data_IF_055637685864
#
_entry.id   IF_055637685864
#
_cell.length_a   1.000
_cell.length_b   1.000
_cell.length_c   1.000
_cell.angle_alpha   90.00
_cell.angle_beta   90.00
_cell.angle_gamma   90.00
#
_symmetry.space_group_name_H-M   'P 1'
#
loop_
_entity.id
_entity.type
_entity.pdbx_description
1 polymer ?
#
# COMPACT_ATOMS: atom_id res chain seq x y z
N UNK A 1 -34.81 -0.92 -4.39
CA UNK A 1 -35.31 -0.39 -2.92
C UNK A 1 -37.01 -0.48 -2.14
N UNK A 2 -37.81 1.03 -2.79
CA UNK A 2 -39.22 1.12 -2.23
C UNK A 2 -39.32 -0.34 -2.49
N UNK A 3 -39.41 -1.29 -3.23
CA UNK A 3 -40.54 -2.40 -3.73
C UNK A 3 -39.95 -3.59 -3.09
N UNK A 4 -38.64 -3.37 -2.06
CA UNK A 4 -37.99 -4.26 -1.14
C UNK A 4 -38.78 -4.12 0.17
N UNK A 5 -38.80 -2.48 0.31
CA UNK A 5 -39.72 -2.45 1.60
C UNK A 5 -41.42 -2.45 1.81
N UNK A 6 -41.98 -2.40 0.29
CA UNK A 6 -43.01 -3.14 0.72
C UNK A 6 -43.26 -4.85 0.74
N UNK A 7 -42.38 -5.64 0.42
CA UNK A 7 -42.30 -7.04 0.54
C UNK A 7 -41.37 -7.27 1.90
N UNK A 8 -42.32 -8.28 2.53
CA UNK A 8 -42.52 -8.58 4.21
C UNK A 8 -41.00 -9.70 3.97
N UNK A 9 -40.59 -10.34 2.76
CA UNK A 9 -39.84 -11.15 3.16
C UNK A 9 -38.19 -10.63 2.09
N UNK A 10 -38.38 -9.29 1.89
CA UNK A 10 -37.31 -8.84 1.38
C UNK A 10 -36.25 -8.06 2.17
N UNK A 11 -34.95 -8.43 2.55
CA UNK A 11 -33.88 -8.17 3.00
C UNK A 11 -32.91 -7.21 2.09
N UNK A 12 -32.57 -7.68 1.17
CA UNK A 12 -31.76 -6.91 0.50
C UNK A 12 -32.58 -6.82 -1.45
N UNK A 13 -32.06 -6.13 -1.68
CA UNK A 13 -32.39 -6.18 -3.08
C UNK A 13 -31.22 -5.20 -4.32
N UNK A 14 -31.65 -6.20 -5.73
CA UNK A 14 -30.39 -5.88 -6.60
C UNK A 14 -30.90 -5.09 -7.64
N UNK A 15 -30.19 -4.09 -7.90
CA UNK A 15 -30.81 -3.45 -9.05
C UNK A 15 -29.93 -3.39 -10.43
N UNK A 16 -30.00 -3.73 -11.55
CA UNK A 16 -28.99 -3.16 -12.63
C UNK A 16 -29.63 -2.22 -13.69
N UNK A 17 -28.75 -1.44 -13.80
CA UNK A 17 -29.22 0.07 -14.90
C UNK A 17 -29.36 -0.80 -16.18
N UNK A 18 -28.35 -1.68 -17.16
CA UNK A 18 -28.90 -1.99 -18.27
C UNK A 18 -29.86 -2.82 -18.65
N UNK A 19 -30.79 -3.62 -17.93
CA UNK A 19 -31.90 -4.28 -17.91
C UNK A 19 -32.78 -3.49 -17.01
N UNK A 20 -32.77 -2.74 -16.73
CA UNK A 20 -33.78 -2.10 -15.55
C UNK A 20 -34.46 -3.15 -14.84
N UNK A 21 -33.67 -4.62 -14.71
CA UNK A 21 -33.98 -5.43 -13.69
C UNK A 21 -33.80 -5.43 -11.99
N UNK A 22 -34.78 -5.62 -11.46
CA UNK A 22 -35.21 -5.82 -9.83
C UNK A 22 -34.99 -7.08 -9.44
N UNK A 23 -33.93 -7.58 -8.98
CA UNK A 23 -34.12 -8.48 -7.58
C UNK A 23 -34.37 -8.33 -5.96
N UNK A 24 -35.20 -9.24 -5.33
CA UNK A 24 -35.61 -9.24 -4.07
C UNK A 24 -34.87 -10.20 -3.68
N UNK A 25 -34.29 -9.98 -2.20
CA UNK A 25 -33.33 -11.65 -1.77
C UNK A 25 -34.26 -11.35 -0.23
N UNK A 26 -34.12 -12.64 0.60
CA UNK A 26 -33.76 -12.87 1.76
C UNK A 26 -33.26 -12.79 2.40
N UNK A 27 -32.86 -13.20 3.18
CA UNK A 27 -31.97 -13.32 4.69
C UNK A 27 -30.43 -13.97 4.24
N UNK A 28 -30.79 -15.05 3.58
CA UNK A 28 -29.77 -16.46 2.79
C UNK A 28 -29.30 -15.87 1.71
N UNK A 29 -29.22 -14.51 0.87
CA UNK A 29 -28.30 -13.65 -0.16
C UNK A 29 -27.44 -13.98 0.24
N UNK A 30 -26.77 -14.62 -0.94
CA UNK A 30 -25.26 -14.33 -1.07
C UNK A 30 -24.97 -13.33 -1.91
N UNK A 31 -23.81 -12.09 -1.78
CA UNK A 31 -23.31 -11.43 -2.42
C UNK A 31 -22.35 -11.74 -3.37
N UNK A 32 -22.32 -10.81 -4.13
CA UNK A 32 -21.07 -11.34 -5.55
C UNK A 32 -21.10 -10.00 -6.55
N UNK A 33 -20.07 -10.01 -7.00
CA UNK A 33 -19.96 -8.30 -7.90
C UNK A 33 -20.44 -8.68 -9.17
N UNK A 34 -21.18 -7.57 -10.14
CA UNK A 34 -21.57 -7.96 -11.08
C UNK A 34 -21.64 -6.16 -11.40
N UNK A 35 -20.35 -6.23 -12.80
CA UNK A 35 -21.02 -4.76 -13.62
C UNK A 35 -22.45 -3.82 -13.50
N UNK A 36 -22.44 -2.87 -12.69
CA UNK A 36 -23.67 -2.17 -13.51
C UNK A 36 -24.43 -2.54 -12.32
N UNK A 37 -24.54 -3.27 -11.50
CA UNK A 37 -25.28 -3.82 -10.69
C UNK A 37 -25.26 -2.67 -9.26
N UNK A 38 -26.56 -2.72 -8.72
CA UNK A 38 -26.35 -1.73 -7.59
C UNK A 38 -27.43 -2.39 -6.35
N UNK A 39 -27.02 -2.85 -5.74
CA UNK A 39 -27.70 -3.84 -4.29
C UNK A 39 -27.42 -2.97 -3.01
N UNK A 40 -28.75 -3.46 -2.42
CA UNK A 40 -28.73 -2.93 -0.78
C UNK A 40 -29.65 -3.26 -0.03
N UNK A 41 -29.20 -3.13 1.41
CA UNK A 41 -30.81 -3.46 2.36
C UNK A 41 -31.99 -2.99 1.92
N UNK A 42 -32.96 -3.59 2.85
CA UNK A 42 -34.01 -2.98 2.54
C UNK A 42 -34.30 -2.15 2.69
N UNK A 43 -33.52 -1.46 3.88
CA UNK A 43 -33.46 -0.19 4.75
C UNK A 43 -32.60 0.72 5.09
N UNK A 44 -32.08 1.89 4.98
CA UNK A 44 -30.64 2.44 4.45
C UNK A 44 -29.99 2.90 5.93
N UNK A 45 -30.96 3.12 7.00
CA UNK A 45 -30.98 3.69 8.09
C UNK A 45 -29.93 3.02 9.06
N UNK A 46 -29.84 2.41 8.87
CA UNK A 46 -28.43 1.48 8.95
C UNK A 46 -27.06 1.70 8.94
N UNK A 47 -26.10 2.61 9.79
CA UNK A 47 -24.40 2.25 8.93
C UNK A 47 -24.10 0.92 8.55
N UNK A 48 -23.52 1.25 6.97
CA UNK A 48 -23.12 0.14 6.45
C UNK A 48 -22.34 -1.16 6.82
N UNK A 49 -22.78 -2.27 7.49
CA UNK A 49 -22.46 -3.60 8.34
C UNK A 49 -21.26 -3.46 8.12
N UNK A 50 -20.31 -3.41 7.18
CA UNK A 50 -18.91 -3.40 6.55
C UNK A 50 -18.21 -2.31 7.29
N UNK A 51 -18.51 -0.82 7.92
CA UNK A 51 -18.21 0.14 9.16
C UNK A 51 -18.51 -0.12 10.44
N UNK A 52 -19.23 -0.52 10.88
CA UNK A 52 -20.23 -1.40 12.42
C UNK A 52 -19.58 -2.72 12.57
N UNK A 53 -19.81 -3.75 11.80
CA UNK A 53 -19.52 -4.92 12.04
C UNK A 53 -17.80 -5.59 12.49
N UNK A 54 -17.81 -6.49 13.39
CA UNK A 54 -16.59 -7.07 13.66
C UNK A 54 -17.10 -8.33 13.61
N UNK A 55 -15.96 -9.34 12.88
CA UNK A 55 -15.60 -11.06 12.64
C UNK A 55 -16.07 -11.85 14.13
N UNK A 56 -16.52 -12.68 13.92
CA UNK A 56 -16.16 -13.80 15.38
C UNK A 56 -14.96 -14.60 15.41
N UNK A 57 -14.89 -15.22 16.31
CA UNK A 57 -13.89 -16.02 16.64
C UNK A 57 -13.17 -16.97 15.31
N UNK A 58 -13.70 -16.94 14.59
CA UNK A 58 -13.38 -18.09 13.91
C UNK A 58 -12.84 -17.59 11.97
N UNK A 59 -12.46 -16.32 12.21
CA UNK A 59 -11.79 -15.56 11.14
C UNK A 59 -10.20 -15.57 11.47
N UNK A 60 -9.53 -16.15 10.25
CA UNK A 60 -9.91 -16.30 8.98
C UNK A 60 -10.11 -17.45 9.07
N UNK A 61 -11.58 -17.72 8.52
CA UNK A 61 -11.69 -19.43 7.68
C UNK A 61 -10.65 -20.17 7.12
N UNK A 62 -10.88 -21.33 6.89
CA UNK A 62 -9.88 -22.02 5.84
C UNK A 62 -9.94 -21.88 4.52
N UNK A 63 -11.51 -21.27 3.94
CA UNK A 63 -11.41 -20.73 3.17
C UNK A 63 -12.29 -19.48 2.65
N UNK A 64 -11.96 -18.54 1.67
CA UNK A 64 -12.19 -17.46 1.27
C UNK A 64 -14.11 -17.19 2.09
N UNK A 65 -14.81 -18.17 1.37
CA UNK A 65 -16.37 -18.31 2.29
C UNK A 65 -16.77 -18.39 3.59
N UNK A 66 -15.56 -19.38 4.32
CA UNK A 66 -15.68 -19.33 5.68
C UNK A 66 -15.22 -18.09 6.03
N UNK A 67 -14.20 -17.46 5.61
CA UNK A 67 -13.87 -15.83 6.33
C UNK A 67 -15.62 -15.16 5.94
N UNK A 68 -16.11 -15.29 5.12
CA UNK A 68 -17.08 -14.10 4.74
C UNK A 68 -17.95 -14.65 5.69
N UNK A 69 -18.57 -15.69 6.13
CA UNK A 69 -19.04 -15.92 7.02
C UNK A 69 -18.58 -15.82 8.18
N UNK A 70 -17.97 -15.40 8.61
CA UNK A 70 -17.03 -15.26 10.08
C UNK A 70 -17.84 -13.51 10.36
N UNK A 71 -18.39 -13.32 9.53
CA UNK A 71 -18.63 -11.71 9.39
C UNK A 71 -20.11 -11.89 9.44
N UNK A 72 -21.45 -11.15 10.76
CA UNK A 72 -22.46 -10.60 10.16
C UNK A 72 -23.08 -10.41 9.05
N UNK A 73 -22.36 -9.42 8.71
CA UNK A 73 -23.25 -9.57 7.24
C UNK A 73 -22.97 -10.47 6.16
N UNK A 74 -22.27 -11.58 6.45
CA UNK A 74 -21.45 -12.68 5.72
C UNK A 74 -20.51 -12.63 4.76
N UNK A 75 -19.99 -11.18 4.95
CA UNK A 75 -18.72 -10.13 4.38
C UNK A 75 -17.72 -9.60 4.49
N UNK A 76 -16.70 -10.23 4.42
CA UNK A 76 -15.26 -9.17 4.40
C UNK A 76 -15.58 -7.78 4.43
N UNK A 77 -15.86 -6.78 4.91
CA UNK A 77 -15.52 -5.30 4.85
C UNK A 77 -14.38 -5.27 3.39
N UNK A 78 -15.09 -4.55 2.41
CA UNK A 78 -14.10 -4.17 1.36
C UNK A 78 -13.19 -2.81 1.65
N UNK A 79 -12.13 -3.24 1.26
CA UNK A 79 -11.14 -1.86 1.42
C UNK A 79 -11.80 -0.35 1.49
N UNK A 80 -11.46 0.59 1.99
CA UNK A 80 -11.99 2.18 2.12
C UNK A 80 -13.74 2.12 1.85
N UNK A 81 -14.20 0.91 2.09
CA UNK A 81 -15.55 1.03 2.37
C UNK A 81 -16.44 2.12 2.95
N UNK A 82 -15.62 2.12 3.90
CA UNK A 82 -16.33 3.28 4.44
C UNK A 82 -15.69 4.51 4.64
N UNK A 83 -15.06 4.86 3.39
CA UNK A 83 -14.64 6.01 2.99
C UNK A 83 -15.09 6.97 1.86
N UNK A 84 -16.09 8.06 2.54
CA UNK A 84 -16.69 8.93 1.24
C UNK A 84 -15.78 8.96 -0.09
N UNK A 85 -16.85 8.40 -0.88
CA UNK A 85 -16.73 8.69 -2.46
C UNK A 85 -17.31 9.90 -3.16
N UNK A 86 -16.26 11.07 -3.98
CA UNK A 86 -17.07 11.85 -4.43
C UNK A 86 -18.02 11.29 -5.70
N UNK A 87 -19.03 11.39 -5.97
CA UNK A 87 -20.22 10.39 -6.48
C UNK A 87 -20.22 10.69 -8.35
N UNK A 88 -19.49 12.12 -8.68
CA UNK A 88 -19.11 12.61 -10.23
C UNK A 88 -18.11 11.67 -10.67
N UNK A 89 -17.08 11.68 -9.70
CA UNK A 89 -15.63 11.15 -10.26
C UNK A 89 -15.21 9.42 -9.58
N UNK A 90 -16.07 9.11 -9.24
CA UNK A 90 -15.56 7.78 -7.83
C UNK A 90 -14.43 7.81 -6.69
N UNK A 91 -13.56 8.76 -7.06
CA UNK A 91 -12.46 9.33 -6.58
C UNK A 91 -13.03 9.29 -5.17
N UNK A 92 -11.80 9.19 -4.17
CA UNK A 92 -12.33 9.36 -2.73
C UNK A 92 -12.29 10.57 -2.31
N UNK A 93 -12.87 11.29 -1.27
CA UNK A 93 -13.05 12.53 -1.17
C UNK A 93 -12.37 12.86 -0.02
N UNK A 94 -12.12 13.77 0.95
CA UNK A 94 -11.20 14.67 1.51
C UNK A 94 -11.94 14.26 2.97
N UNK A 95 -10.65 13.94 3.76
CA UNK A 95 -11.86 13.69 4.85
C UNK A 95 -11.48 15.24 5.91
N UNK A 96 -12.70 15.51 6.97
CA UNK A 96 -12.04 16.60 7.86
C UNK A 96 -11.03 16.32 8.89
N UNK A 97 -11.14 15.09 9.55
CA UNK A 97 -10.22 15.00 10.28
C UNK A 97 -9.28 14.48 10.07
N UNK A 98 -7.86 15.12 10.31
CA UNK A 98 -6.78 14.89 9.89
C UNK A 98 -6.17 15.37 11.06
N UNK A 99 -5.08 14.30 11.32
CA UNK A 99 -4.32 14.05 12.55
C UNK A 99 -2.68 14.09 12.22
N UNK A 100 -1.73 14.81 12.75
CA UNK A 100 -0.37 15.21 12.36
C UNK A 100 0.14 13.89 13.60
N UNK A 101 0.44 12.55 13.24
CA UNK A 101 0.66 11.65 14.38
C UNK A 101 2.32 11.72 14.45
N UNK A 102 3.01 12.09 13.20
CA UNK A 102 5.02 12.27 13.12
C UNK A 102 4.77 13.74 13.02
N UNK A 103 5.99 14.57 13.72
CA UNK A 103 6.59 15.93 13.15
C UNK A 103 8.22 16.18 13.18
N UNK A 104 8.32 16.46 12.14
CA UNK A 104 10.06 16.71 12.62
C UNK A 104 10.45 17.61 13.65
N UNK A 105 9.97 18.18 13.40
CA UNK A 105 10.26 19.39 14.81
C UNK A 105 9.48 18.64 16.37
N UNK A 106 9.10 17.89 16.55
CA UNK A 106 9.00 16.84 17.82
C UNK A 106 9.76 15.54 17.49
N UNK A 107 10.99 15.27 16.74
CA UNK A 107 11.77 14.50 16.72
C UNK A 107 11.37 13.63 15.47
N UNK A 108 10.57 13.29 14.98
CA UNK A 108 10.62 12.79 13.76
C UNK A 108 11.42 12.62 12.68
N UNK A 109 12.50 11.98 12.27
CA UNK A 109 13.67 12.47 11.36
C UNK A 109 13.07 12.62 10.02
N UNK A 110 11.84 12.38 9.71
CA UNK A 110 11.25 12.09 8.31
C UNK A 110 11.76 11.94 6.89
N UNK A 111 13.01 10.68 7.28
CA UNK A 111 13.98 10.97 6.15
C UNK A 111 13.34 9.70 5.12
N UNK A 112 12.41 10.21 4.55
CA UNK A 112 11.39 9.14 3.81
C UNK A 112 12.06 9.07 2.28
N UNK A 113 11.71 7.72 2.41
CA UNK A 113 12.42 7.60 0.58
C UNK A 113 10.63 6.94 -0.07
N UNK A 114 10.97 6.46 -1.65
CA UNK A 114 10.11 6.29 -2.28
C UNK A 114 8.79 7.30 -2.15
N UNK A 115 9.13 8.94 -2.20
CA UNK A 115 8.46 10.05 -2.21
C UNK A 115 8.40 10.41 -3.72
N UNK A 116 7.09 11.46 -3.79
CA UNK A 116 6.97 11.82 -5.27
C UNK A 116 7.13 13.04 -5.67
N UNK A 117 8.18 13.69 -5.76
CA UNK A 117 8.72 15.64 -6.05
C UNK A 117 7.22 16.09 -6.93
N UNK A 118 7.19 16.94 -5.90
CA UNK A 118 5.98 18.00 -6.35
C UNK A 118 6.52 18.86 -7.45
N UNK A 119 5.79 18.70 -8.51
CA UNK A 119 6.74 19.66 -8.89
C UNK A 119 6.53 21.32 -9.48
N UNK A 120 5.38 21.87 -9.17
CA UNK A 120 4.53 23.04 -8.57
C UNK A 120 3.98 22.80 -7.49
N UNK A 121 4.33 23.97 -6.40
CA UNK A 121 3.15 24.22 -5.39
C UNK A 121 2.82 25.53 -5.70
N UNK A 122 1.65 25.25 -5.88
CA UNK A 122 0.79 26.62 -6.18
C UNK A 122 1.37 27.75 -4.86
N UNK A 123 1.40 29.08 -5.62
CA UNK A 123 1.58 30.45 -4.90
C UNK A 123 1.08 30.75 -3.54
N UNK A 124 0.24 29.77 -3.50
CA UNK A 124 -1.13 30.45 -1.81
C UNK A 124 -0.66 28.81 -1.10
N UNK A 125 0.18 28.08 -1.66
CA UNK A 125 0.09 26.47 -1.44
C UNK A 125 1.29 26.04 -0.77
N UNK A 126 1.14 25.64 0.29
CA UNK A 126 2.47 24.80 1.15
C UNK A 126 2.79 23.38 0.63
N UNK A 127 3.80 22.81 0.76
CA UNK A 127 3.70 21.12 0.81
C UNK A 127 2.45 20.85 1.60
N UNK A 128 2.77 20.97 3.05
CA UNK A 128 1.81 20.62 3.43
C UNK A 128 0.47 20.78 3.70
N UNK A 129 0.28 22.18 2.92
CA UNK A 129 -1.61 22.37 2.78
C UNK A 129 -2.07 21.57 1.61
N UNK A 130 -1.12 21.46 0.41
CA UNK A 130 -1.10 20.06 -0.63
C UNK A 130 -1.63 19.14 -0.31
N UNK A 131 -0.40 18.36 0.64
CA UNK A 131 -0.73 16.98 1.00
C UNK A 131 -2.10 16.53 1.99
N UNK A 132 -2.56 17.51 2.84
CA UNK A 132 -3.57 17.32 3.23
C UNK A 132 -4.90 17.32 2.49
N UNK A 133 -4.76 18.15 1.23
CA UNK A 133 -5.74 18.15 0.83
C UNK A 133 -6.10 16.83 -0.10
N UNK A 134 -5.44 15.84 -0.67
CA UNK A 134 -5.10 14.47 -0.96
C UNK A 134 -5.30 13.55 0.33
N UNK A 135 -6.74 12.70 0.15
CA UNK A 135 -6.56 11.96 1.48
C UNK A 135 -5.03 10.83 0.83
N UNK A 136 -4.89 10.64 -0.25
CA UNK A 136 -3.85 9.80 -0.30
C UNK A 136 -2.69 9.87 0.30
N UNK A 137 -2.60 11.28 0.17
CA UNK A 137 -0.87 11.96 0.90
C UNK A 137 -0.92 11.46 2.52
N UNK A 138 -0.11 10.50 2.74
CA UNK A 138 0.28 9.81 4.18
C UNK A 138 1.51 10.44 4.77
N UNK A 139 1.90 11.23 3.90
CA UNK A 139 3.08 12.13 4.58
C UNK A 139 4.27 13.19 3.47
N UNK A 140 4.33 14.30 3.95
CA UNK A 140 5.11 14.95 3.10
C UNK A 140 6.47 15.29 3.71
N UNK A 141 7.43 15.90 2.72
CA UNK A 141 8.94 16.40 3.33
C UNK A 141 9.18 17.47 2.01
N UNK A 142 9.95 18.65 3.09
CA UNK A 142 10.19 19.64 2.10
C UNK A 142 11.69 19.43 2.40
N UNK A 143 12.86 19.24 1.48
CA UNK A 143 13.90 19.10 1.47
C UNK A 143 14.63 20.43 0.45
N UNK A 144 16.42 20.55 1.19
CA UNK A 144 16.72 22.06 0.29
C UNK A 144 17.31 20.83 -0.78
N UNK A 145 17.55 21.13 -1.88
CA UNK A 145 18.36 20.51 -2.61
C UNK A 145 19.67 21.57 -2.87
N UNK A 146 21.09 21.05 -3.26
CA UNK A 146 22.29 21.69 -3.47
C UNK A 146 22.64 22.11 -2.15
N UNK A 147 22.38 21.55 -0.83
CA UNK A 147 22.55 21.90 0.26
C UNK A 147 22.34 23.60 1.22
N UNK A 148 22.53 23.73 2.03
CA UNK A 148 21.79 24.67 2.57
C UNK A 148 21.38 26.21 2.06
N UNK A 149 21.94 26.57 0.88
CA UNK A 149 21.73 27.93 -0.13
C UNK A 149 20.51 27.14 -1.09
N UNK A 150 20.36 25.50 -1.54
CA UNK A 150 19.75 25.81 -2.88
C UNK A 150 18.59 25.44 -2.95
N UNK A 151 17.52 25.31 -3.77
CA UNK A 151 16.22 25.67 -3.55
C UNK A 151 15.03 24.32 -2.58
N UNK A 152 13.76 25.01 -2.16
CA UNK A 152 13.38 23.81 -1.35
C UNK A 152 12.58 22.79 -2.58
N UNK A 153 12.24 22.01 -2.58
CA UNK A 153 11.78 20.97 -2.72
C UNK A 153 10.84 20.34 -1.88
N UNK A 154 9.34 19.78 -2.73
CA UNK A 154 8.53 19.26 -1.62
C UNK A 154 8.22 17.41 -2.45
N UNK A 155 7.92 16.53 -1.89
CA UNK A 155 8.16 15.47 -1.47
C UNK A 155 6.67 14.77 -0.80
N UNK A 156 5.76 14.36 -1.24
CA UNK A 156 4.78 13.37 -1.06
C UNK A 156 4.86 11.65 -1.17
N UNK A 157 4.07 11.39 -0.51
CA UNK A 157 3.84 9.72 -0.33
C UNK A 157 2.30 9.89 -0.55
N UNK A 158 2.32 9.73 -2.07
CA UNK A 158 1.04 9.63 -2.29
C UNK A 158 0.41 8.07 -2.34
N UNK A 159 -0.51 7.57 -2.10
CA UNK A 159 -0.72 5.97 -1.91
C UNK A 159 0.24 5.07 -1.34
N UNK A 160 1.04 5.64 -0.71
CA UNK A 160 2.25 4.76 -0.20
C UNK A 160 2.61 5.23 1.20
N UNK A 161 3.10 4.53 2.23
CA UNK A 161 3.56 4.90 3.58
C UNK A 161 4.94 5.86 3.68
N UNK A 162 5.12 5.71 2.35
CA UNK A 162 6.56 6.08 2.33
C UNK A 162 7.88 5.17 3.66
N UNK A 163 8.93 4.78 2.56
CA UNK A 163 9.80 4.08 3.54
C UNK A 163 11.01 4.32 4.08
N UNK A 164 11.48 3.55 5.33
CA UNK A 164 12.99 4.02 5.67
C UNK A 164 13.26 5.37 6.23
N UNK A 165 12.25 5.56 6.93
CA UNK A 165 11.78 7.24 7.11
C UNK A 165 12.71 7.61 8.68
N UNK A 166 12.88 6.11 9.33
CA UNK A 166 13.81 6.78 10.10
C UNK A 166 15.48 6.49 10.00
N UNK A 167 15.52 5.97 8.97
CA UNK A 167 17.18 5.78 8.26
C UNK A 167 18.01 6.65 8.00
N UNK A 168 19.17 6.65 8.51
CA UNK A 168 20.18 7.70 7.91
C UNK A 168 20.31 7.22 6.80
N UNK A 169 19.66 7.95 5.75
CA UNK A 169 19.92 7.96 4.30
C UNK A 169 20.76 8.76 3.96
N UNK A 170 22.20 8.41 3.31
CA UNK A 170 23.37 9.00 2.86
C UNK A 170 23.24 10.14 4.34
N UNK A 171 25.00 10.42 4.63
CA UNK A 171 25.08 11.16 5.88
C UNK A 171 24.57 12.50 5.66
N UNK A 172 23.98 13.42 4.58
CA UNK A 172 24.00 14.76 4.60
C UNK A 172 22.44 14.89 4.08
N UNK A 173 21.58 13.96 4.10
CA UNK A 173 19.78 14.07 4.01
C UNK A 173 19.24 14.81 5.27
N UNK A 174 19.18 15.64 5.24
CA UNK A 174 17.95 16.56 6.36
C UNK A 174 17.03 17.02 5.68
N UNK A 175 15.62 16.68 6.01
CA UNK A 175 14.16 17.39 5.35
C UNK A 175 14.37 18.82 6.59
N UNK A 176 13.79 19.87 6.12
CA UNK A 176 13.81 20.86 6.67
C UNK A 176 13.09 20.86 7.37
N UNK A 177 11.58 20.03 6.91
CA UNK A 177 9.90 19.99 7.68
C UNK A 177 9.90 18.60 6.79
N UNK A 178 9.49 17.58 8.14
CA UNK A 178 8.59 16.49 7.66
C UNK A 178 7.29 16.38 8.48
N UNK A 179 6.56 15.60 7.83
CA UNK A 179 5.48 15.11 9.03
C UNK A 179 4.44 14.24 7.94
N UNK A 180 3.80 13.42 9.40
CA UNK A 180 3.29 12.43 8.75
C UNK A 180 1.44 12.52 9.05
N UNK A 181 0.73 12.19 8.40
CA UNK A 181 -0.89 12.59 8.19
C UNK A 181 -1.90 11.50 9.14
N UNK A 182 -1.98 11.24 9.52
CA UNK A 182 -3.72 9.97 9.32
C UNK A 182 -4.52 11.01 9.04
N UNK A 183 -5.41 10.39 7.78
CA UNK A 183 -6.63 10.83 7.39
C UNK A 183 -7.83 10.32 7.85
N UNK A 184 -8.75 10.70 8.41
CA UNK A 184 -10.14 9.91 8.89
C UNK A 184 -9.30 9.47 10.81
N UNK A 185 -10.01 8.27 10.85
CA UNK A 185 -10.06 7.39 11.87
C UNK A 185 -9.94 5.87 11.47
N UNK A 186 -9.10 5.10 12.24
CA UNK A 186 -8.81 3.72 12.35
C UNK A 186 -9.46 2.80 13.38
N UNK A 187 -10.32 1.80 12.66
CA UNK A 187 -10.55 0.85 13.92
C UNK A 187 -9.94 -0.59 13.66
N UNK A 188 -9.56 -1.58 14.32
CA UNK A 188 -8.70 -3.06 14.48
C UNK A 188 -9.83 -3.77 14.39
N UNK A 189 -9.62 -4.33 13.33
CA UNK A 189 -10.72 -5.84 12.99
C UNK A 189 -10.23 -7.03 13.35
N UNK A 190 -8.67 -7.20 13.66
CA UNK A 190 -8.38 -8.70 14.03
C UNK A 190 -6.97 -8.01 14.18
N UNK A 191 -6.67 -8.81 15.61
CA UNK A 191 -4.78 -8.75 16.46
C UNK A 191 -4.16 -9.80 15.44
N UNK A 192 -3.05 -9.16 14.88
CA UNK A 192 -2.81 -10.32 14.26
C UNK A 192 -1.14 -10.65 14.95
N UNK A 193 -0.97 -10.97 16.62
CA UNK A 193 0.22 -10.89 16.85
C UNK A 193 0.19 -13.01 16.43
N UNK A 194 1.44 -13.54 16.42
CA UNK A 194 1.40 -15.14 16.02
C UNK A 194 0.86 -15.22 15.03
N UNK A 195 0.56 -14.47 13.85
CA UNK A 195 0.29 -14.86 12.67
C UNK A 195 0.98 -14.12 11.58
N UNK A 196 1.97 -14.53 10.24
CA UNK A 196 2.34 -13.92 9.63
C UNK A 196 1.41 -13.72 8.31
N UNK A 197 1.15 -12.27 7.92
CA UNK A 197 0.47 -12.06 6.68
C UNK A 197 1.23 -11.64 5.23
N UNK A 198 0.81 -12.54 4.48
CA UNK A 198 2.04 -12.79 3.02
C UNK A 198 1.37 -11.13 2.35
N UNK A 199 2.58 -10.86 1.78
CA UNK A 199 2.16 -9.89 0.88
C UNK A 199 2.32 -8.36 1.02
N UNK A 200 2.98 -8.27 2.40
CA UNK A 200 3.85 -7.06 2.80
C UNK A 200 4.64 -6.32 1.94
N UNK A 201 5.24 -5.26 2.62
CA UNK A 201 6.57 -4.18 1.82
C UNK A 201 7.31 -4.09 3.48
N UNK A 202 8.31 -4.48 3.57
CA UNK A 202 9.03 -3.89 4.64
C UNK A 202 9.36 -2.32 4.65
N UNK A 203 8.89 -1.84 5.45
CA UNK A 203 8.42 -0.03 6.00
C UNK A 203 10.39 -0.05 6.37
N UNK A 204 10.65 -1.10 7.74
CA UNK A 204 12.08 0.00 7.71
C UNK A 204 12.75 -1.68 8.87
N UNK A 205 13.65 -2.08 8.61
CA UNK A 205 14.46 -2.84 9.59
C UNK A 205 14.81 -3.06 10.78
N UNK A 206 14.75 -3.73 12.38
CA UNK A 206 14.75 -4.15 13.33
C UNK A 206 15.46 -3.17 13.98
N UNK A 207 16.28 -2.92 13.31
CA UNK A 207 17.50 -1.99 14.65
C UNK A 207 17.66 -0.62 14.57
N UNK A 208 15.89 -0.01 13.97
CA UNK A 208 16.33 1.54 13.97
C UNK A 208 15.95 2.22 15.70
N UNK A 209 14.91 1.24 16.30
CA UNK A 209 14.53 1.44 17.53
C UNK A 209 15.78 0.60 18.62
N UNK A 210 15.51 1.55 19.89
CA UNK A 210 16.25 0.56 20.83
C UNK A 210 15.06 -0.30 21.48
N UNK A 211 14.22 0.74 21.93
CA UNK A 211 12.91 0.22 21.99
C UNK A 211 11.82 -0.58 21.62
N UNK A 212 11.72 -1.67 21.63
CA UNK A 212 10.46 -2.75 20.79
C UNK A 212 9.14 -1.78 20.73
N UNK A 213 8.75 -1.44 21.64
CA UNK A 213 7.72 -0.28 21.66
C UNK A 213 7.77 0.29 20.75
N UNK A 214 8.58 1.65 20.74
CA UNK A 214 8.48 2.47 19.81
C UNK A 214 8.79 1.93 18.63
N UNK A 215 8.96 0.59 18.48
CA UNK A 215 9.56 -0.03 16.74
C UNK A 215 8.14 -0.01 16.20
N UNK A 216 7.02 -1.31 17.48
CA UNK A 216 5.66 -1.45 17.11
C UNK A 216 4.98 -0.10 16.93
N UNK A 217 5.39 1.00 18.01
CA UNK A 217 4.31 2.19 17.65
C UNK A 217 4.55 2.87 16.02
N UNK A 218 6.18 2.81 15.99
CA UNK A 218 6.03 3.56 14.63
C UNK A 218 5.92 2.67 13.23
N UNK A 219 5.55 1.24 13.45
CA UNK A 219 5.32 0.11 12.48
C UNK A 219 3.47 0.67 12.40
N UNK A 220 2.76 0.59 13.10
CA UNK A 220 1.33 1.09 13.54
C UNK A 220 0.67 2.18 12.94
N UNK A 221 1.98 3.40 13.05
CA UNK A 221 1.84 4.80 12.79
C UNK A 221 1.91 4.53 10.95
N UNK A 222 2.83 4.55 10.76
CA UNK A 222 3.13 4.18 9.13
C UNK A 222 2.24 3.70 8.03
N UNK A 223 1.57 2.46 8.64
CA UNK A 223 0.19 2.16 8.06
C UNK A 223 -0.88 2.89 8.76
N UNK A 224 -0.95 3.21 9.72
CA UNK A 224 -2.49 4.26 10.19
C UNK A 224 -2.33 5.69 9.18
N UNK A 225 -1.03 5.95 8.37
CA UNK A 225 -0.93 7.00 7.42
C UNK A 225 -0.98 6.94 6.18
N UNK A 226 -1.67 5.91 5.66
CA UNK A 226 -1.69 5.31 4.42
C UNK A 226 -2.93 4.76 4.44
N UNK A 227 -4.23 5.91 4.16
CA UNK A 227 -5.22 4.93 3.83
C UNK A 227 -5.71 3.63 3.17
N UNK A 228 -4.83 3.44 2.64
CA UNK A 228 -4.52 1.86 0.90
C UNK A 228 -4.09 0.88 2.65
N UNK A 229 -3.69 0.95 3.36
CA UNK A 229 -3.08 0.14 4.45
C UNK A 229 -4.40 -0.39 4.87
N UNK A 230 -4.44 -1.69 4.80
CA UNK A 230 -5.40 -2.63 5.99
C UNK A 230 -4.57 -3.55 6.92
N UNK A 231 -3.26 -3.81 6.73
CA UNK A 231 -2.39 -4.70 7.29
C UNK A 231 -1.21 -4.46 7.48
N UNK A 232 -0.49 -4.45 8.93
CA UNK A 232 0.52 -3.88 9.61
C UNK A 232 1.34 -4.88 10.73
N UNK A 233 2.90 -5.29 10.60
CA UNK A 233 3.20 -6.36 11.82
C UNK A 233 4.31 -5.95 11.82
N UNK A 234 4.86 -6.10 13.09
CA UNK A 234 6.43 -5.48 13.58
C UNK A 234 6.83 -7.37 14.23
N UNK A 235 7.84 -7.56 13.09
CA UNK A 235 8.71 -8.67 13.51
C UNK A 235 10.01 -8.61 13.87
N UNK A 236 10.26 -8.89 15.07
CA UNK A 236 11.56 -8.56 15.40
C UNK A 236 13.06 -9.00 15.04
N UNK A 237 12.57 -9.53 13.85
CA UNK A 237 14.00 -10.12 13.53
C UNK A 237 14.03 -9.35 11.94
N UNK A 238 12.87 -9.06 11.48
CA UNK A 238 13.27 -8.21 10.05
C UNK A 238 12.17 -6.79 10.24
N UNK A 239 11.60 -6.30 11.09
CA UNK A 239 11.29 -5.27 11.46
C UNK A 239 9.65 -5.08 11.18
N UNK A 240 9.42 -3.86 10.79
CA UNK A 240 7.76 -3.18 10.22
C UNK A 240 7.13 -3.66 8.62
N UNK A 241 6.88 -3.93 8.60
CA UNK A 241 6.23 -4.88 7.29
C UNK A 241 4.64 -4.01 7.57
N UNK A 242 4.17 -3.36 6.08
CA UNK A 242 2.88 -2.29 6.10
C UNK A 242 2.11 -3.00 4.83
N UNK A 243 1.12 -3.12 4.35
CA UNK A 243 0.36 -3.21 3.44
C UNK A 243 0.81 -2.20 2.23
N UNK A 244 1.25 -2.14 1.39
CA UNK A 244 1.34 -0.68 0.05
C UNK A 244 1.31 -1.52 -0.84
N UNK A 245 -0.47 -1.30 -1.51
CA UNK A 245 -1.02 -1.82 -2.62
C UNK A 245 -0.68 -1.21 -4.11
N UNK A 246 0.28 0.06 -3.62
CA UNK A 246 0.75 0.41 -4.96
C UNK A 246 2.37 -0.14 -5.35
N UNK A 247 2.99 -0.75 -4.22
CA UNK A 247 4.51 -0.85 -4.56
C UNK A 247 4.41 -2.68 -4.42
N UNK A 248 3.50 -3.05 -3.72
CA UNK A 248 3.59 -4.75 -3.53
C UNK A 248 1.95 -5.09 -4.22
N UNK A 249 1.10 -4.60 -4.75
CA UNK A 249 -0.28 -5.21 -4.55
C UNK A 249 -0.92 -5.04 -3.63
N UNK A 250 -2.40 -5.25 -3.53
CA UNK A 250 -3.30 -5.28 -2.34
C UNK A 250 -2.77 -6.78 -1.55
N UNK A 251 -3.16 -7.00 -0.61
CA UNK A 251 -3.21 -8.51 0.19
C UNK A 251 -4.46 -8.99 -0.03
N UNK A 252 -4.55 -10.65 -0.49
CA UNK A 252 -5.84 -10.97 -0.57
C UNK A 252 -6.69 -11.08 0.08
N UNK A 253 -8.01 -10.40 -0.64
CA UNK A 253 -8.99 -10.31 -0.52
C UNK A 253 -10.03 -11.65 -0.55
N UNK A 254 -11.21 -12.41 -0.04
CA UNK A 254 -11.12 -12.47 1.42
C UNK A 254 -9.75 -12.81 2.24
N UNK A 255 -9.74 -12.33 3.19
CA UNK A 255 -8.22 -13.39 4.30
C UNK A 255 -8.77 -14.56 4.64
N UNK A 256 -7.89 -15.56 3.83
CA UNK A 256 -7.60 -16.85 4.36
C UNK A 256 -6.92 -17.36 5.64
N UNK A 257 -6.79 -18.76 6.14
CA UNK A 257 -5.59 -19.21 6.84
C UNK A 257 -4.28 -19.34 6.35
N UNK A 258 -4.47 -19.96 4.64
CA UNK A 258 -3.46 -19.35 3.69
C UNK A 258 -2.38 -18.05 3.44
N UNK A 259 -3.43 -16.87 3.88
CA UNK A 259 -2.50 -15.43 3.20
C UNK A 259 -2.48 -15.54 5.04
N UNK A 260 -3.09 -15.98 6.38
CA UNK A 260 -2.72 -15.55 7.65
C UNK A 260 -1.61 -17.25 8.08
N UNK A 261 -0.82 -17.02 7.80
CA UNK A 261 -0.14 -18.07 7.73
C UNK A 261 0.41 -18.03 9.71
N UNK A 262 -0.42 -19.10 10.15
CA UNK A 262 -0.23 -18.98 11.85
C UNK A 262 0.75 -19.90 11.96
N UNK A 263 0.86 -21.00 10.66
CA UNK A 263 1.80 -22.25 10.63
C UNK A 263 3.16 -21.65 10.58
N UNK A 264 3.66 -20.69 10.17
CA UNK A 264 4.96 -20.41 9.86
C UNK A 264 5.76 -20.51 11.08
N UNK A 265 6.94 -20.67 10.70
CA UNK A 265 8.19 -20.57 11.95
C UNK A 265 8.43 -19.21 12.46
N UNK A 266 8.23 -18.31 11.54
CA UNK A 266 8.50 -17.00 11.32
C UNK A 266 7.30 -16.29 12.45
N UNK A 267 6.10 -16.78 12.36
CA UNK A 267 5.18 -16.30 13.53
C UNK A 267 5.23 -15.98 15.08
N UNK A 268 6.53 -16.46 15.65
CA UNK A 268 6.74 -16.28 16.76
C UNK A 268 7.18 -14.82 17.14
N UNK A 269 7.67 -14.76 16.27
CA UNK A 269 8.80 -13.06 16.05
C UNK A 269 7.64 -12.22 15.39
N UNK A 270 6.83 -12.23 15.44
CA UNK A 270 5.51 -11.13 14.56
C UNK A 270 5.00 -10.69 16.40
N UNK A 271 5.62 -9.82 16.65
CA UNK A 271 5.65 -8.89 18.02
C UNK A 271 4.21 -8.59 18.72
N UNK A 272 3.64 -7.92 17.46
CA UNK A 272 2.76 -7.07 17.22
C UNK A 272 2.05 -6.99 15.60
N UNK A 273 0.74 -6.98 15.81
CA UNK A 273 0.45 -6.50 14.46
C UNK A 273 -1.33 -6.19 14.26
N UNK A 274 -2.00 -5.76 13.11
CA UNK A 274 -3.11 -5.62 12.79
C UNK A 274 -3.63 -5.38 11.82
N UNK A 275 -5.16 -6.26 11.60
CA UNK A 275 -5.92 -6.01 10.47
C UNK A 275 -7.17 -4.49 10.85
N UNK A 276 -6.78 -3.61 10.27
CA UNK A 276 -7.45 -2.47 10.25
C UNK A 276 -8.50 -2.06 8.96
N UNK A 277 -9.67 -0.97 9.75
CA UNK A 277 -10.12 -0.25 8.33
C UNK A 277 -10.02 1.25 8.64
N UNK A 278 -10.07 1.97 7.60
CA UNK A 278 -9.80 3.48 7.08
C UNK A 278 -11.48 3.89 6.99
N UNK A 279 -11.82 5.01 7.81
CA UNK A 279 -12.99 5.68 7.59
C UNK A 279 -12.99 6.88 7.64
N UNK A 280 -13.64 7.53 7.59
CA UNK A 280 -13.40 9.21 7.24
C UNK A 280 -14.32 9.68 9.09
N UNK A 281 -15.32 8.79 9.30
CA UNK A 281 -15.96 9.17 10.56
C UNK A 281 -16.95 7.81 10.82
N UNK A 282 -17.54 8.36 11.18
CA UNK A 282 -18.70 6.81 12.14
C UNK A 282 -18.42 6.22 12.70
N UNK A 283 -17.11 5.63 12.99
CA UNK A 283 -16.64 4.86 14.23
C UNK A 283 -17.27 5.01 15.81
N UNK A 284 -17.94 4.15 16.05
CA UNK A 284 -18.34 4.02 17.79
C UNK A 284 -17.28 4.00 18.33
N UNK A 285 -15.98 3.62 18.25
CA UNK A 285 -15.02 3.06 18.81
C UNK A 285 -13.37 3.14 17.71
N UNK A 286 -13.26 4.37 17.51
CA UNK A 286 -11.96 4.56 16.59
C UNK A 286 -10.81 4.30 17.28
N UNK A 287 -9.77 3.69 16.73
CA UNK A 287 -8.76 3.01 17.69
C UNK A 287 -7.90 4.50 17.96
N UNK A 288 -7.37 4.48 19.28
CA UNK A 288 -7.11 5.73 20.21
C UNK A 288 -5.64 6.09 19.54
N UNK A 289 -5.25 7.13 19.01
CA UNK A 289 -3.57 7.40 18.24
C UNK A 289 -3.16 8.07 19.15
N UNK A 290 -2.32 8.04 20.48
CA UNK A 290 -1.73 8.87 20.81
C UNK A 290 -0.67 8.88 20.56
N UNK A 291 -0.27 10.73 20.29
CA UNK A 291 0.45 11.71 19.51
C UNK A 291 1.58 11.69 20.50
N UNK A 292 1.74 10.45 21.65
CA UNK A 292 3.02 10.34 22.50
C UNK A 292 4.21 10.06 21.44
N UNK A 293 4.50 11.70 21.42
CA UNK A 293 6.46 12.02 20.65
C UNK A 293 6.95 10.28 21.06
N UNK A 294 7.23 9.57 19.89
CA UNK A 294 7.83 8.27 19.91
C UNK A 294 9.09 8.29 20.70
N UNK A 295 9.58 8.40 21.81
CA UNK A 295 10.73 9.36 22.45
C UNK A 295 12.00 9.54 21.39
N UNK A 296 13.04 10.51 21.73
CA UNK A 296 13.70 10.80 21.05
C UNK A 296 14.62 9.62 20.40
N UNK A 297 15.32 9.19 18.86
CA UNK A 297 15.96 8.44 18.49
C UNK A 297 16.90 8.47 19.11
N UNK A 298 17.78 7.30 19.68
CA UNK A 298 18.69 7.28 20.47
C UNK A 298 20.52 8.09 19.76
N UNK A 299 20.18 8.97 19.94
CA UNK A 299 21.44 9.66 19.79
C UNK A 299 21.92 9.99 18.80
N UNK A 300 21.17 10.91 18.19
CA UNK A 300 22.35 11.93 17.65
C UNK A 300 22.40 12.96 19.03
N UNK A 301 23.43 12.13 19.79
CA UNK A 301 24.36 13.28 21.06
C UNK A 301 25.32 13.80 19.57
N UNK A 302 25.32 15.40 19.46
CA UNK A 302 25.98 15.85 18.76
C UNK A 302 27.40 14.93 18.82
N UNK A 303 28.07 15.01 17.15
CA UNK A 303 29.28 14.35 16.81
C UNK A 303 30.50 14.84 18.44
N UNK A 304 31.13 13.99 18.99
CA UNK A 304 32.04 14.46 20.24
C UNK A 304 32.92 15.44 19.44
N UNK A 305 32.91 16.54 20.24
CA UNK A 305 34.08 17.56 19.89
C UNK A 305 34.86 17.18 19.59
N UNK A 306 35.43 15.85 20.34
CA UNK A 306 37.08 15.12 20.17
C UNK A 306 36.47 13.54 20.25
N UNK A 307 37.06 12.85 19.70
CA UNK A 307 37.25 11.20 19.94
C UNK A 307 37.98 11.16 20.38
N UNK A 308 38.44 10.56 21.45
CA UNK A 308 39.27 9.59 21.72
C UNK A 308 39.60 8.64 20.57
N UNK A 309 41.64 8.86 20.37
CA UNK A 309 42.18 7.67 19.59
C UNK A 309 42.09 6.62 19.77
N UNK A 310 40.88 5.78 19.59
CA UNK A 310 41.19 4.31 19.40
C UNK A 310 42.12 3.84 18.70
N UNK A 311 43.24 2.98 18.98
CA UNK A 311 43.90 2.44 18.13
C UNK A 311 43.46 0.94 17.43
N UNK A 312 44.18 1.07 15.98
CA UNK A 312 43.93 -0.16 14.96
C UNK A 312 43.61 -1.55 15.54
N UNK A 313 44.18 -1.09 15.81
CA UNK A 313 44.66 -3.17 16.87
C UNK A 313 43.96 -3.41 17.37
N UNK A 314 42.01 -2.87 17.83
CA UNK A 314 41.22 -3.38 18.76
C UNK A 314 40.33 -3.51 17.83
N UNK A 315 39.88 -3.49 16.25
CA UNK A 315 38.64 -3.30 15.34
C UNK A 315 39.07 -4.48 14.58
N UNK A 316 40.00 -5.16 14.38
CA UNK A 316 40.85 -6.41 13.14
C UNK A 316 40.54 -7.90 14.46
N UNK A 317 40.00 -7.69 15.83
CA UNK A 317 39.83 -8.75 16.41
C UNK A 317 38.48 -9.35 16.46
N UNK A 318 37.62 -8.38 16.89
CA UNK A 318 36.18 -8.68 16.44
C UNK A 318 35.26 -9.22 15.27
N UNK A 319 36.07 -8.84 14.46
CA UNK A 319 35.46 -9.58 12.64
C UNK A 319 36.04 -10.79 12.53
N UNK A 320 37.13 -11.93 12.93
CA UNK A 320 37.20 -12.92 12.51
C UNK A 320 36.41 -14.18 13.12
N UNK A 321 35.50 -14.28 14.22
CA UNK A 321 35.10 -15.28 14.62
C UNK A 321 33.48 -16.04 14.61
N UNK A 322 32.77 -15.29 13.60
CA UNK A 322 32.15 -15.53 13.10
C UNK A 322 31.41 -16.01 11.69
N UNK A 323 32.89 -16.21 10.65
CA UNK A 323 32.33 -17.03 9.77
C UNK A 323 32.25 -18.43 9.16
N UNK A 324 33.00 -18.91 9.90
CA UNK A 324 32.76 -20.44 9.58
C UNK A 324 32.51 -21.55 11.06
N UNK A 325 30.97 -21.88 10.58
CA UNK A 325 30.64 -23.49 11.18
C UNK A 325 29.12 -24.01 10.34
N UNK A 326 29.00 -24.69 9.44
CA UNK A 326 27.65 -25.17 9.58
C UNK A 326 27.12 -25.27 7.85
N UNK A 327 27.93 -25.78 7.36
CA UNK A 327 27.69 -26.50 5.83
C UNK A 327 26.66 -27.75 6.30
N UNK A 328 25.65 -27.52 5.16
CA UNK A 328 24.57 -29.46 5.72
C UNK A 328 24.01 -29.14 4.28
N UNK A 329 24.64 -30.15 3.31
CA UNK A 329 23.99 -30.32 2.04
C UNK A 329 22.55 -31.20 2.77
N UNK A 330 21.35 -30.72 1.34
CA UNK A 330 20.16 -31.90 1.40
C UNK A 330 20.03 -31.29 0.28
N UNK A 331 19.86 -32.15 -0.78
CA UNK A 331 19.52 -32.07 -2.28
C UNK A 331 17.90 -32.53 -2.21
N UNK A 332 16.81 -31.85 -2.73
CA UNK A 332 15.21 -32.25 -2.95
C UNK A 332 14.59 -31.35 -4.08
N UNK A 333 14.39 -31.77 -4.99
CA UNK A 333 13.57 -32.22 -5.62
C UNK A 333 13.01 -30.54 -6.38
N UNK A 334 13.04 -29.97 -7.52
CA UNK A 334 12.16 -28.71 -7.75
C UNK A 334 11.21 -29.12 -8.76
N UNK A 335 9.42 -29.45 -8.65
CA UNK A 335 8.56 -29.21 -9.55
C UNK A 335 8.31 -28.16 -10.11
N UNK A 336 8.17 -28.14 -11.56
CA UNK A 336 7.93 -27.38 -12.61
C UNK A 336 6.92 -27.35 -13.21
N UNK A 337 6.28 -26.23 -12.23
CA UNK A 337 4.60 -26.05 -13.29
C UNK A 337 4.84 -25.59 -14.29
N UNK A 338 4.22 -26.22 -15.78
CA UNK A 338 4.09 -25.39 -16.68
C UNK A 338 2.98 -24.22 -16.64
N UNK A 339 3.40 -23.30 -17.45
CA UNK A 339 2.77 -22.44 -17.40
C UNK A 339 1.99 -22.45 -18.81
N UNK A 340 1.09 -21.84 -18.99
CA UNK A 340 -0.18 -22.17 -19.92
C UNK A 340 0.22 -20.89 -20.49
N UNK A 341 0.19 -21.13 -21.78
CA UNK A 341 0.73 -19.90 -23.30
C UNK A 341 -0.87 -19.12 -23.68
N UNK A 342 -0.52 -17.74 -23.13
CA UNK A 342 -1.93 -16.70 -23.41
C UNK A 342 -1.96 -16.07 -25.15
N UNK A 343 -3.32 -17.04 -25.20
CA UNK A 343 -3.57 -16.69 -26.98
C UNK A 343 -4.34 -15.37 -26.95
N UNK A 344 -3.72 -14.61 -28.04
CA UNK A 344 -4.46 -13.43 -27.93
C UNK A 344 -5.55 -12.81 -28.50
N UNK A 345 -6.41 -12.05 -28.08
CA UNK A 345 -7.58 -11.38 -28.22
C UNK A 345 -8.25 -11.75 -29.71
N UNK A 346 -9.56 -12.24 -29.84
CA UNK A 346 -10.16 -11.88 -31.61
C UNK A 346 -10.05 -10.44 -31.48
N UNK A 347 -10.31 -10.21 -32.98
CA UNK A 347 -10.60 -8.90 -33.10
C UNK A 347 -12.38 -8.53 -33.12
N UNK A 348 -12.48 -7.26 -33.31
CA UNK A 348 -13.46 -7.07 -33.02
C UNK A 348 -14.42 -7.03 -34.38
N UNK A 349 -15.82 -7.69 -33.84
CA UNK A 349 -16.63 -7.82 -35.64
C UNK A 349 -17.59 -6.89 -35.80
N UNK A 350 -17.80 -6.28 -37.33
CA UNK A 350 -18.39 -5.07 -37.35
C UNK A 350 -20.10 -5.47 -37.13
N UNK A 351 -21.11 -4.08 -36.35
CA UNK A 351 -22.52 -4.66 -36.76
C UNK A 351 -23.22 -4.54 -37.94
N UNK A 352 -23.87 -5.41 -38.64
CA UNK A 352 -24.75 -5.63 -39.53
C UNK A 352 -26.22 -6.26 -38.89
N UNK A 353 -27.24 -5.17 -39.20
CA UNK A 353 -28.49 -5.10 -39.09
C UNK A 353 -29.61 -6.05 -40.16
N UNK A 354 -30.60 -6.29 -39.23
CA UNK A 354 -32.12 -6.45 -39.37
C UNK A 354 -32.11 -7.90 -40.35
N UNK A 355 -33.69 -7.93 -40.09
CA UNK A 355 -34.32 -8.07 -39.25
C UNK A 355 -35.08 -9.77 -38.87
N UNK A 356 -36.12 -9.58 -37.93
CA UNK A 356 -37.40 -10.41 -37.57
C UNK A 356 -37.91 -11.59 -38.29
N UNK A 357 -38.24 -12.64 -37.64
CA UNK A 357 -39.30 -13.30 -37.60
C UNK A 357 -39.41 -14.53 -35.89
N UNK A 358 -40.38 -15.13 -35.59
CA UNK A 358 -40.97 -14.94 -34.28
C UNK A 358 -41.21 -16.39 -33.43
N UNK A 359 -41.32 -16.40 -32.50
CA UNK A 359 -41.86 -17.16 -31.18
C UNK A 359 -42.56 -18.54 -31.72
N UNK A 360 -41.75 -19.33 -30.71
CA UNK A 360 -42.13 -20.73 -30.55
C UNK A 360 -42.64 -21.13 -28.86
N UNK A 361 -43.33 -21.41 -28.65
CA UNK A 361 -43.67 -21.75 -26.50
C UNK A 361 -43.29 -23.28 -26.63
N UNK A 362 -42.96 -23.59 -25.47
CA UNK A 362 -42.14 -24.69 -25.00
C UNK A 362 -42.87 -25.95 -25.10
N UNK A 363 -41.57 -27.22 -25.28
CA UNK A 363 -42.23 -28.49 -24.81
C UNK A 363 -41.59 -29.13 -23.94
N UNK A 364 -42.10 -30.33 -23.01
CA UNK A 364 -40.67 -30.70 -22.34
C UNK A 364 -40.30 -32.70 -21.93
N UNK A 365 -39.29 -32.27 -20.90
CA UNK A 365 -38.91 -33.80 -20.61
C UNK A 365 -38.21 -34.68 -21.63
N UNK A 366 -37.15 -35.03 -21.19
CA UNK A 366 -36.98 -36.49 -20.10
C UNK A 366 -35.12 -36.32 -20.92
N UNK A 367 -34.60 -37.42 -19.09
CA UNK A 367 -33.56 -37.65 -18.89
C UNK A 367 -34.51 -38.80 -17.90
N UNK A 368 -33.46 -40.14 -17.76
CA UNK A 368 -31.98 -40.65 -18.12
C UNK A 368 -31.42 -41.89 -18.52
N UNK A 369 -30.42 -42.15 -19.14
CA UNK A 369 -30.03 -43.78 -19.19
C UNK A 369 -28.07 -43.30 -19.31
N UNK A 370 -27.69 -44.39 -18.28
CA UNK A 370 -26.93 -44.40 -17.69
C UNK A 370 -25.51 -45.67 -18.41
N UNK A 371 -24.76 -45.09 -18.67
CA UNK A 371 -23.60 -46.49 -18.82
C UNK A 371 -23.16 -47.13 -19.86
N UNK A 372 -22.42 -47.38 -21.02
CA UNK A 372 -20.99 -48.24 -19.88
C UNK A 372 -19.48 -47.83 -20.36
N UNK A 373 -18.86 -48.03 -19.56
CA UNK A 373 -17.33 -48.24 -19.79
C UNK A 373 -16.63 -48.68 -21.30
N UNK A 374 -15.67 -48.12 -21.20
CA UNK A 374 -15.06 -48.96 -22.28
C UNK A 374 -13.09 -48.22 -21.86
N UNK A 375 -11.81 -49.29 -21.79
CA UNK A 375 -10.97 -49.10 -21.62
C UNK A 375 -10.44 -48.48 -23.48
N UNK A 376 -9.38 -48.04 -23.06
CA UNK A 376 -8.70 -47.43 -24.19
C UNK A 376 -7.26 -47.07 -23.96
N UNK A 377 -6.08 -48.01 -24.08
CA UNK A 377 -5.03 -47.72 -24.13
C UNK A 377 -3.94 -46.88 -25.45
N UNK A 378 -3.16 -45.86 -25.05
CA UNK A 378 -2.67 -45.16 -26.44
C UNK A 378 -1.26 -44.19 -25.70
N UNK A 379 -0.34 -45.13 -26.19
CA UNK A 379 0.86 -44.66 -26.87
C UNK A 379 1.46 -43.38 -26.42
N UNK A 380 2.29 -43.27 -25.61
CA UNK A 380 3.42 -42.56 -25.29
C UNK A 380 4.17 -41.71 -26.52
N UNK A 381 4.12 -40.41 -27.11
CA UNK A 381 4.72 -40.13 -28.42
C UNK A 381 6.33 -38.99 -27.69
N UNK A 382 7.47 -39.57 -27.96
CA UNK A 382 8.54 -38.93 -27.25
C UNK A 382 8.39 -38.10 -28.58
N UNK A 383 8.73 -36.57 -28.16
CA UNK A 383 9.25 -36.21 -29.23
C UNK A 383 10.85 -35.35 -28.89
N UNK A 384 12.01 -36.20 -29.50
CA UNK A 384 13.18 -35.75 -28.82
C UNK A 384 13.25 -34.43 -30.08
N UNK A 385 13.92 -32.93 -28.54
CA UNK A 385 14.39 -31.67 -29.57
C UNK A 385 15.63 -31.71 -30.20
N UNK A 386 15.80 -31.00 -30.95
CA UNK A 386 16.86 -31.43 -31.92
C UNK A 386 18.47 -30.03 -31.47
N UNK A 387 18.94 -31.16 -30.68
CA UNK A 387 20.53 -30.20 -30.57
C UNK A 387 21.02 -29.26 -31.03
N UNK A 388 20.62 -28.87 -32.04
CA UNK A 388 20.80 -27.21 -32.89
C UNK A 388 19.87 -26.11 -32.41
N UNK A 389 19.25 -26.32 -31.51
CA UNK A 389 18.53 -25.27 -30.70
C UNK A 389 19.04 -24.42 -29.71
N UNK A 390 20.07 -25.82 -28.96
CA UNK A 390 20.94 -25.46 -27.75
C UNK A 390 22.16 -24.17 -28.55
N UNK A 391 22.71 -24.47 -29.66
CA UNK A 391 23.89 -23.91 -30.49
C UNK A 391 23.55 -22.75 -30.23
N UNK A 392 21.97 -22.18 -30.78
CA UNK A 392 21.93 -20.66 -31.06
C UNK A 392 21.25 -20.06 -29.43
N UNK A 393 20.80 -20.65 -28.53
CA UNK A 393 21.06 -19.62 -27.63
C UNK A 393 22.14 -19.57 -26.82
N UNK A 394 23.38 -20.16 -27.13
CA UNK A 394 24.59 -20.01 -26.31
C UNK A 394 25.43 -18.93 -27.21
N UNK A 395 24.84 -18.90 -28.02
CA UNK A 395 25.91 -17.44 -29.08
C UNK A 395 24.84 -16.53 -28.77
N UNK A 396 23.89 -16.25 -28.80
CA UNK A 396 23.04 -14.78 -28.77
C UNK A 396 23.46 -14.44 -27.12
N UNK A 397 23.60 -15.10 -26.03
CA UNK A 397 24.20 -15.09 -24.71
C UNK A 397 25.33 -14.10 -24.74
N UNK A 398 26.18 -14.86 -25.62
CA UNK A 398 27.73 -14.25 -25.98
C UNK A 398 27.88 -13.21 -26.47
N UNK A 399 27.09 -12.71 -27.60
CA UNK A 399 26.81 -11.56 -28.31
C UNK A 399 26.81 -10.49 -27.48
N UNK A 400 25.57 -10.85 -26.58
CA UNK A 400 24.98 -9.62 -25.42
C UNK A 400 25.91 -9.39 -24.82
N UNK A 401 26.64 -10.05 -24.18
CA UNK A 401 27.88 -9.58 -22.97
C UNK A 401 29.05 -9.08 -23.32
N UNK A 402 29.41 -9.23 -24.97
CA UNK A 402 30.53 -8.29 -25.58
C UNK A 402 29.96 -6.97 -25.85
N UNK A 403 28.80 -6.47 -26.30
CA UNK A 403 28.52 -5.22 -26.15
C UNK A 403 28.43 -4.65 -25.18
N UNK A 404 27.70 -5.17 -24.41
CA UNK A 404 28.13 -3.90 -23.36
C UNK A 404 29.21 -3.76 -22.70
N UNK A 405 29.85 -4.93 -22.63
CA UNK A 405 31.95 -4.47 -22.07
C UNK A 405 32.52 -3.19 -22.89
N UNK A 406 32.00 -3.06 -23.94
CA UNK A 406 32.67 -1.69 -24.73
C UNK A 406 31.58 -0.66 -24.63
N UNK A 407 31.21 -0.63 -24.15
CA UNK A 407 29.85 0.84 -24.09
C UNK A 407 30.77 1.38 -22.86
N UNK A 408 31.06 0.83 -21.66
CA UNK A 408 32.36 1.44 -20.27
C UNK A 408 33.45 2.48 -20.26
N UNK A 409 34.12 2.16 -21.89
CA UNK A 409 35.43 2.88 -22.09
C UNK A 409 34.97 4.18 -23.05
N UNK A 410 34.39 4.51 -23.20
CA UNK A 410 34.05 5.84 -24.23
C UNK A 410 33.66 6.88 -23.34
N UNK A 411 32.95 7.23 -22.28
CA UNK A 411 32.43 8.43 -21.49
C UNK A 411 33.72 8.90 -20.48
N UNK A 412 34.58 8.65 -21.02
CA UNK A 412 35.45 9.77 -19.95
C UNK A 412 36.66 10.40 -20.83
N UNK A 413 36.15 11.31 -21.82
CA UNK A 413 36.79 12.93 -22.16
C UNK A 413 35.85 13.84 -22.51
N UNK A 414 36.28 15.33 -22.32
CA UNK A 414 35.44 16.41 -22.82
C UNK A 414 34.79 16.74 -21.12
N UNK A 415 34.89 17.95 -20.57
CA UNK A 415 34.85 19.42 -21.00
C UNK A 415 35.68 19.77 -19.92
N UNK A 416 36.75 20.14 -20.08
CA UNK A 416 37.38 21.32 -19.67
C UNK A 416 38.08 22.77 -20.79
N UNK A 417 37.15 23.69 -20.46
CA UNK A 417 37.34 25.10 -21.72
C UNK A 417 36.65 26.23 -21.51
N UNK A 418 36.68 27.30 -20.52
CA UNK A 418 37.10 28.66 -21.04
C UNK A 418 35.57 29.43 -21.02
N UNK A 419 35.28 30.05 -20.72
CA UNK A 419 34.54 31.57 -21.41
C UNK A 419 34.70 32.89 -19.97
N UNK A 420 34.95 33.89 -19.82
CA UNK A 420 35.31 34.88 -19.72
C UNK A 420 34.69 36.51 -20.24
N UNK A 421 33.61 36.49 -19.75
CA UNK A 421 33.35 37.60 -20.04
C UNK A 421 31.41 38.08 -19.56
N UNK A 422 31.30 39.10 -19.34
CA UNK A 422 31.50 40.49 -18.73
C UNK A 422 30.39 41.39 -18.63
N UNK A 423 30.43 41.78 -17.24
CA UNK A 423 29.65 42.99 -16.88
C UNK A 423 27.85 42.92 -17.15
N UNK A 424 26.92 43.50 -16.12
CA UNK A 424 26.67 45.09 -15.91
C UNK A 424 26.14 45.10 -14.75
N UNK A 425 26.27 45.71 -13.78
CA UNK A 425 25.33 46.16 -12.65
C UNK A 425 23.73 46.97 -13.32
N UNK A 426 22.85 46.32 -12.42
CA UNK A 426 21.89 47.67 -12.55
C UNK A 426 20.99 47.24 -10.99
N UNK A 427 21.66 48.40 -10.27
CA UNK A 427 20.54 49.16 -9.39
C UNK A 427 19.02 48.89 -8.99
N UNK A 428 18.07 49.12 -8.30
CA UNK A 428 17.14 49.49 -8.25
C UNK A 428 16.41 48.98 -6.50
N UNK A 429 15.84 49.92 -6.08
CA UNK A 429 15.38 49.87 -4.31
C UNK A 429 14.23 48.89 -3.41
N UNK A 430 14.88 48.66 -2.72
CA UNK A 430 13.69 49.00 -1.51
C UNK A 430 12.45 49.94 -0.93
N UNK A 431 11.54 48.98 -1.15
CA UNK A 431 10.62 49.72 -0.69
C UNK A 431 10.18 49.07 0.77
N UNK A 432 10.13 49.41 2.01
CA UNK A 432 9.55 49.42 2.92
C UNK A 432 8.23 50.09 3.36
N UNK A 433 6.94 49.53 3.70
CA UNK A 433 6.25 50.43 4.44
C UNK A 433 6.00 49.78 5.95
N UNK A 434 6.31 51.10 6.61
CA UNK A 434 5.93 51.76 7.94
C UNK A 434 4.82 50.96 8.28
N UNK A 435 5.05 50.23 9.45
CA UNK A 435 3.92 49.57 10.55
C UNK A 435 3.96 50.85 11.79
N UNK A 436 2.53 51.89 11.39
CA UNK A 436 2.54 52.25 12.25
C UNK A 436 1.65 51.73 13.25
N UNK A 437 1.82 51.59 14.44
CA UNK A 437 1.08 51.31 15.83
C UNK A 437 -0.11 51.65 16.06
N UNK A 438 -1.28 51.59 16.39
CA UNK A 438 -2.60 51.87 16.86
C UNK A 438 -2.69 50.94 18.18
N UNK A 439 -2.88 51.50 19.42
CA UNK A 439 -3.61 51.00 20.76
C UNK A 439 -4.82 51.76 20.67
N UNK A 440 -6.24 50.92 20.64
CA UNK A 440 -7.09 51.53 21.31
C UNK A 440 -7.61 50.45 22.46
N UNK A 441 -7.39 50.97 23.39
CA UNK A 441 -8.05 50.61 24.86
C UNK A 441 -9.32 51.40 24.88
N UNK A 442 -10.51 50.52 25.06
CA UNK A 442 -11.69 51.11 24.75
C UNK A 442 -12.65 50.06 25.64
N UNK A 443 -12.71 50.07 26.90
CA UNK A 443 -13.80 49.95 27.61
C UNK A 443 -15.80 49.25 27.56
N UNK A 444 -15.81 48.51 28.15
CA UNK A 444 -16.77 48.27 29.07
C UNK A 444 -18.44 47.74 28.62
N UNK A 445 -18.84 46.65 29.28
CA UNK A 445 -20.04 46.48 29.69
C UNK A 445 -21.47 46.67 28.98
N UNK A 446 -21.90 45.19 28.56
CA UNK A 446 -23.09 45.23 29.73
C UNK A 446 -23.26 43.29 29.27
#
# INVERSE_FOLDING_TARGET
QRTCQAAAQCTFFTHWNASSACCLSGEDASWSEEPGAVAGPQVCDQADPGCVDMPDAGFPGATERESELAWPAHRVPLKLQCWPKNWDEGSYDRCPGIQVIEDSKLGFPGRCSGLTRIQVVPQFETCETLCKRNPFCSLFQVVQLDGVYGPKSCWHAYATTGLNCYVNREQNFFPIRAKRFMHGQVRVLADLKGTMVQGLLNAFGPYWFINVSSAIEACRLNCYSNIMCQYWQYNRLNGCWVEDPVAMGPVASPPTQATWDAASPHVAMVLAGEYIQHACSGFANPAKVTGEVLGLPIGVTAPPTKAPRLSAHEAARNAFHNFFSGGGHHSGGTVVRVIDEEQPPPKPDKPDGTPSHPAQQPQPTTAPVAAPAAAGSGSQGSTSMPWYWWGWLVLNVVACGVALAWGHVVSKQAVDGAGTALLSDEDSPREEPNGSTELEEGHMAK
#
